data_IF_013474231691
#
_entry.id   IF_013474231691
#
_cell.length_a   1.000
_cell.length_b   1.000
_cell.length_c   1.000
_cell.angle_alpha   90.00
_cell.angle_beta   90.00
_cell.angle_gamma   90.00
#
_symmetry.space_group_name_H-M   'P 1'
#
loop_
_entity.id
_entity.type
_entity.pdbx_description
1 polymer ?
#
# COMPACT_ATOMS: atom_id res chain seq x y z
N UNK A 1 -4.01 -25.64 17.92
CA UNK A 1 -4.19 -24.16 16.92
C UNK A 1 -2.51 -24.05 16.37
N UNK A 2 -3.19 -24.04 14.48
CA UNK A 2 -1.71 -24.12 14.14
C UNK A 2 -0.84 -22.74 14.37
N UNK A 3 0.34 -22.33 14.55
CA UNK A 3 0.63 -21.42 14.48
C UNK A 3 0.19 -20.14 13.62
N UNK A 4 -0.14 -20.49 12.58
CA UNK A 4 -0.70 -19.99 11.01
C UNK A 4 -2.38 -19.15 11.55
N UNK A 5 -2.95 -20.21 11.75
CA UNK A 5 -4.26 -19.79 12.23
C UNK A 5 -3.81 -18.73 13.59
N UNK A 6 -2.96 -18.62 14.29
CA UNK A 6 -2.91 -18.01 15.69
C UNK A 6 -2.84 -16.61 14.99
N UNK A 7 -1.65 -16.33 13.40
CA UNK A 7 -1.34 -15.29 13.30
C UNK A 7 -2.62 -14.33 12.57
N UNK A 8 -3.22 -15.25 12.04
CA UNK A 8 -4.17 -15.16 11.15
C UNK A 8 -5.58 -14.18 12.15
N UNK A 9 -5.67 -14.47 13.11
CA UNK A 9 -6.21 -13.98 14.52
C UNK A 9 -5.71 -12.75 15.01
N UNK A 10 -4.38 -12.81 15.43
CA UNK A 10 -3.78 -11.69 15.45
C UNK A 10 -4.09 -10.35 14.88
N UNK A 11 -3.71 -10.70 13.23
CA UNK A 11 -4.05 -9.82 12.10
C UNK A 11 -5.51 -9.23 11.96
N UNK A 12 -6.38 -9.91 12.18
CA UNK A 12 -7.64 -9.47 11.68
C UNK A 12 -7.99 -8.97 13.04
N UNK A 13 -7.61 -9.24 14.48
CA UNK A 13 -8.14 -8.54 15.36
C UNK A 13 -7.46 -7.00 16.01
N UNK A 14 -6.73 -7.03 15.90
CA UNK A 14 -5.07 -5.84 15.88
C UNK A 14 -5.38 -4.54 14.97
N UNK A 15 -5.25 -5.20 13.32
CA UNK A 15 -5.11 -4.39 12.33
C UNK A 15 -6.00 -2.91 12.21
N UNK A 16 -7.35 -3.62 12.55
CA UNK A 16 -8.32 -1.91 12.99
C UNK A 16 -8.31 -0.94 13.46
N UNK A 17 -7.34 -1.63 15.24
CA UNK A 17 -7.47 -0.65 15.78
C UNK A 17 -5.97 0.42 15.80
N UNK A 18 -4.85 -0.08 14.95
CA UNK A 18 -4.09 0.31 14.16
C UNK A 18 -4.23 1.39 13.02
N UNK A 19 -5.28 0.92 12.17
CA UNK A 19 -5.92 1.58 11.25
C UNK A 19 -6.63 3.05 12.09
N UNK A 20 -7.25 2.71 12.65
CA UNK A 20 -8.19 3.89 13.39
C UNK A 20 -7.27 5.08 14.12
N UNK A 21 -6.30 4.32 14.76
CA UNK A 21 -5.54 5.55 15.91
C UNK A 21 -4.23 5.97 15.47
N UNK A 22 -3.88 5.28 14.18
CA UNK A 22 -2.21 5.47 13.58
C UNK A 22 -1.73 7.25 13.16
N UNK A 23 -2.71 7.65 12.95
CA UNK A 23 -2.92 9.11 12.07
C UNK A 23 -1.92 10.38 12.70
N UNK A 24 -1.06 10.63 13.77
CA UNK A 24 -0.39 11.25 14.15
C UNK A 24 1.35 11.15 14.22
N UNK A 25 1.78 11.05 12.55
CA UNK A 25 3.13 10.56 13.18
C UNK A 25 4.02 11.79 12.02
N UNK A 26 4.00 13.00 12.95
CA UNK A 26 4.78 14.40 12.29
C UNK A 26 6.14 14.63 12.18
N UNK A 27 6.35 13.88 13.95
CA UNK A 27 7.70 13.40 14.85
C UNK A 27 8.59 12.50 14.84
N UNK A 28 7.92 11.51 13.61
CA UNK A 28 8.78 10.28 13.94
C UNK A 28 9.38 9.47 12.51
N UNK A 29 9.87 10.35 11.89
CA UNK A 29 10.59 9.55 10.73
C UNK A 29 11.30 8.41 11.19
N UNK A 30 11.98 8.47 12.05
CA UNK A 30 13.16 7.55 12.27
C UNK A 30 12.32 6.16 13.03
N UNK A 31 11.14 6.68 13.31
CA UNK A 31 10.13 5.39 13.77
C UNK A 31 9.55 4.47 12.77
N UNK A 32 9.14 5.07 11.73
CA UNK A 32 8.39 4.97 10.76
C UNK A 32 9.34 4.19 9.73
N UNK A 33 11.07 4.53 9.61
CA UNK A 33 12.09 3.53 9.34
C UNK A 33 12.03 2.62 9.93
N UNK A 34 12.10 2.81 10.98
CA UNK A 34 12.66 1.50 12.00
C UNK A 34 11.23 0.01 11.94
N UNK A 35 10.39 0.79 12.11
CA UNK A 35 8.88 -0.26 11.93
C UNK A 35 9.16 -1.07 10.29
N UNK A 36 9.04 0.14 9.76
CA UNK A 36 9.37 -0.78 7.98
C UNK A 36 10.55 -1.73 7.91
N UNK A 37 11.71 -1.37 8.55
CA UNK A 37 12.71 -2.50 8.84
C UNK A 37 12.60 -3.49 9.59
N UNK A 38 11.69 -3.00 10.25
CA UNK A 38 11.17 -4.35 11.57
C UNK A 38 10.44 -5.50 10.97
N UNK A 39 9.13 -4.84 10.04
CA UNK A 39 8.40 -5.44 9.47
C UNK A 39 8.82 -6.71 8.41
N UNK A 40 9.79 -5.80 7.54
CA UNK A 40 10.40 -6.05 6.73
C UNK A 40 11.29 -7.45 6.65
N UNK A 41 12.26 -7.80 8.01
CA UNK A 41 12.83 -8.53 8.37
C UNK A 41 12.18 -9.75 9.15
N UNK A 42 10.93 -9.19 9.84
CA UNK A 42 10.08 -10.30 10.04
C UNK A 42 9.45 -11.33 9.13
N UNK A 43 8.98 -10.68 8.06
CA UNK A 43 8.19 -10.95 6.85
C UNK A 43 9.78 -12.07 6.01
N UNK A 44 10.74 -11.55 5.72
CA UNK A 44 11.79 -12.80 5.29
C UNK A 44 11.94 -13.61 6.42
N UNK A 45 11.84 -13.59 7.73
CA UNK A 45 11.54 -14.59 8.66
C UNK A 45 10.78 -15.57 7.84
N UNK A 46 9.91 -14.91 8.49
CA UNK A 46 8.19 -16.02 8.05
C UNK A 46 8.55 -16.46 6.72
N UNK A 47 9.17 -16.14 5.91
CA UNK A 47 8.96 -16.49 4.17
C UNK A 47 10.35 -17.40 4.27
N UNK A 48 11.03 -17.75 4.87
CA UNK A 48 12.10 -18.49 5.02
C UNK A 48 11.56 -19.81 5.71
N UNK A 49 10.86 -19.57 6.73
CA UNK A 49 10.13 -20.61 7.47
C UNK A 49 8.75 -21.57 6.91
N UNK A 50 8.19 -20.52 6.50
CA UNK A 50 6.70 -20.89 6.03
C UNK A 50 6.37 -21.11 4.75
N UNK A 51 6.98 -20.29 3.66
CA UNK A 51 7.28 -20.44 2.36
C UNK A 51 6.08 -18.78 1.73
N UNK A 52 5.71 -19.45 0.59
CA UNK A 52 4.77 -18.85 -0.12
C UNK A 52 3.36 -18.52 0.48
N UNK A 53 3.19 -19.26 1.43
CA UNK A 53 2.23 -18.77 2.25
C UNK A 53 1.88 -17.96 2.97
N UNK A 54 3.28 -17.35 3.64
CA UNK A 54 3.21 -16.24 4.20
C UNK A 54 2.95 -14.86 3.08
N UNK A 55 3.53 -15.33 1.84
CA UNK A 55 3.13 -14.10 0.91
C UNK A 55 1.39 -13.97 0.81
N UNK A 56 1.24 -15.07 0.41
CA UNK A 56 -0.31 -15.08 0.07
C UNK A 56 -1.36 -14.18 1.24
N UNK A 57 -0.87 -14.91 2.48
CA UNK A 57 -1.46 -14.02 3.96
C UNK A 57 -1.30 -12.21 3.99
N UNK A 58 0.44 -12.25 3.61
CA UNK A 58 0.63 -10.67 3.98
C UNK A 58 -0.24 -9.96 2.77
N UNK A 59 -0.33 -10.53 1.58
CA UNK A 59 -1.18 -9.94 0.34
C UNK A 59 -2.30 -9.83 0.32
N UNK A 60 -3.17 -10.85 0.70
CA UNK A 60 -4.76 -10.65 1.33
C UNK A 60 -4.77 -9.67 2.67
N UNK A 61 -3.65 -9.30 3.28
CA UNK A 61 -4.05 -8.88 5.07
C UNK A 61 -3.67 -7.32 4.24
N UNK A 62 -2.50 -7.11 3.31
CA UNK A 62 -2.55 -5.64 2.91
C UNK A 62 -3.80 -4.92 1.75
N UNK A 63 -4.40 -5.89 0.88
CA UNK A 63 -5.80 -5.93 0.26
C UNK A 63 -6.77 -5.45 1.30
N UNK A 64 -7.20 -5.83 2.21
CA UNK A 64 -8.05 -6.01 3.40
C UNK A 64 -7.83 -4.67 4.09
N UNK A 65 -6.39 -3.86 4.22
CA UNK A 65 -6.45 -3.21 5.08
C UNK A 65 -6.97 -2.00 3.99
N UNK A 66 -6.15 -1.78 2.45
CA UNK A 66 -6.39 -0.82 1.61
C UNK A 66 -8.11 -0.98 1.38
N UNK A 67 -8.93 -1.69 1.57
CA UNK A 67 -10.31 -1.58 1.16
C UNK A 67 -10.53 -0.99 2.73
N UNK A 68 -10.15 -1.07 3.78
CA UNK A 68 -10.65 -0.48 5.01
C UNK A 68 -10.76 1.06 4.94
N UNK A 69 -8.88 1.45 4.17
CA UNK A 69 -8.92 2.81 4.12
C UNK A 69 -9.81 3.22 3.28
N UNK A 70 -10.20 2.35 2.37
CA UNK A 70 -11.07 3.56 0.86
C UNK A 70 -12.49 3.47 0.87
N UNK A 71 -12.99 2.49 2.12
CA UNK A 71 -14.41 3.09 2.87
C UNK A 71 -14.67 4.35 4.25
N UNK A 72 -13.00 4.39 4.70
CA UNK A 72 -12.74 5.39 5.34
C UNK A 72 -12.47 6.61 4.56
N UNK A 73 -12.06 6.73 3.95
CA UNK A 73 -11.78 8.18 2.91
C UNK A 73 -13.32 8.02 2.14
N UNK A 74 -13.92 7.36 1.95
CA UNK A 74 -15.85 7.73 1.20
C UNK A 74 -16.17 8.53 2.61
N UNK A 75 -16.56 7.65 3.41
CA UNK A 75 -16.77 8.43 4.74
C UNK A 75 -16.73 9.65 5.00
N UNK A 76 -15.54 9.91 5.11
CA UNK A 76 -14.66 10.67 6.23
C UNK A 76 -14.81 12.03 5.24
N UNK A 77 -14.56 11.51 3.83
CA UNK A 77 -13.57 12.91 2.52
C UNK A 77 -14.60 13.01 1.97
N UNK A 78 -15.77 12.01 1.61
CA UNK A 78 -16.67 12.11 0.74
C UNK A 78 -16.24 11.67 -0.76
N UNK A 79 -15.01 11.13 -1.20
CA UNK A 79 -14.24 10.68 -2.41
C UNK A 79 -15.65 9.73 -3.22
N UNK A 80 -15.51 10.33 -4.36
CA UNK A 80 -16.72 9.41 -4.99
C UNK A 80 -16.48 8.10 -6.27
N UNK A 81 -14.59 8.21 -6.58
CA UNK A 81 -14.75 7.38 -7.13
C UNK A 81 -14.16 7.58 -8.66
N UNK A 82 -13.58 9.00 -8.70
CA UNK A 82 -12.85 9.56 -9.73
C UNK A 82 -11.90 8.99 -10.02
N UNK A 83 -11.18 9.33 -10.81
CA UNK A 83 -9.55 9.17 -11.21
C UNK A 83 -9.03 9.94 -10.38
N UNK A 84 -9.41 10.93 -10.24
CA UNK A 84 -8.84 12.43 -9.14
C UNK A 84 -9.19 11.85 -7.53
N UNK A 85 -10.35 11.46 -7.20
CA UNK A 85 -10.57 10.75 -5.95
C UNK A 85 -9.43 9.41 -5.71
N UNK A 86 -9.41 8.77 -6.97
CA UNK A 86 -8.45 7.64 -6.81
C UNK A 86 -6.91 7.92 -6.71
N UNK A 87 -6.57 9.43 -7.33
CA UNK A 87 -5.31 10.06 -6.91
C UNK A 87 -5.10 10.28 -5.68
N UNK A 88 -6.10 11.36 -5.33
CA UNK A 88 -5.94 11.54 -3.66
C UNK A 88 -5.74 10.92 -2.75
N UNK A 89 -6.81 9.56 -2.86
CA UNK A 89 -6.28 8.42 -2.05
C UNK A 89 -5.36 7.95 -1.76
N UNK A 90 -4.70 7.86 -3.30
CA UNK A 90 -3.17 7.59 -2.95
C UNK A 90 -2.28 8.77 -2.19
N UNK A 91 -2.21 9.62 -2.95
CA UNK A 91 -1.84 10.27 -2.43
C UNK A 91 -2.31 10.75 -0.57
N UNK A 92 -3.06 10.49 0.32
CA UNK A 92 -3.21 10.64 1.67
C UNK A 92 -2.70 8.68 1.69
N UNK A 93 -2.76 7.91 1.77
CA UNK A 93 -2.21 6.43 2.00
C UNK A 93 -0.53 6.67 1.99
N UNK A 94 -0.15 7.43 1.09
CA UNK A 94 1.42 7.90 1.03
C UNK A 94 2.31 8.79 1.92
N UNK A 95 1.79 9.72 2.24
CA UNK A 95 2.18 10.74 2.77
C UNK A 95 2.52 10.30 4.06
N UNK A 96 1.79 9.48 5.12
CA UNK A 96 2.51 8.87 6.55
C UNK A 96 3.76 8.48 6.62
N UNK A 97 3.83 7.89 5.27
CA UNK A 97 4.98 7.26 5.09
C UNK A 97 6.30 7.88 4.27
N UNK A 98 6.12 9.26 4.60
CA UNK A 98 6.91 10.06 3.83
C UNK A 98 7.53 9.99 2.27
N UNK A 99 6.74 9.06 1.86
CA UNK A 99 6.90 9.05 0.00
C UNK A 99 6.45 10.54 -0.34
N UNK A 100 7.04 10.33 -1.54
CA UNK A 100 6.99 11.63 -2.56
C UNK A 100 6.35 11.18 -3.79
N UNK A 101 5.90 12.14 -4.48
CA UNK A 101 5.39 11.48 -5.71
C UNK A 101 5.38 12.67 -6.83
N UNK A 102 5.37 12.46 -7.89
CA UNK A 102 5.19 13.30 -9.06
C UNK A 102 4.05 12.96 -10.18
N UNK A 103 3.18 14.01 -10.48
CA UNK A 103 2.64 13.05 -11.38
C UNK A 103 2.74 13.62 -13.24
N UNK A 104 3.06 12.72 -13.86
CA UNK A 104 3.50 12.82 -15.68
C UNK A 104 2.82 12.96 -15.98
N UNK A 105 1.47 12.53 -16.23
CA UNK A 105 0.38 12.55 -17.11
C UNK A 105 -1.02 12.75 -16.31
N UNK A 106 -1.88 13.84 -16.34
CA UNK A 106 -3.01 13.87 -16.25
C UNK A 106 -4.30 14.14 -16.92
N UNK A 107 -4.91 13.57 -17.04
CA UNK A 107 -6.77 13.44 -17.58
C UNK A 107 -7.78 13.10 -17.27
N UNK A 108 -9.28 13.00 -17.33
CA UNK A 108 -10.18 12.74 -16.72
C UNK A 108 -10.44 11.04 -16.51
N UNK A 109 -9.64 10.28 -17.23
CA UNK A 109 -9.69 9.01 -17.29
C UNK A 109 -8.33 8.00 -17.16
N UNK A 110 -7.41 9.03 -16.83
CA UNK A 110 -6.07 8.86 -16.65
C UNK A 110 -4.89 9.44 -15.84
N UNK A 111 -4.14 8.88 -15.08
CA UNK A 111 -3.26 9.64 -14.06
C UNK A 111 -1.54 8.52 -14.18
N UNK A 112 -1.23 9.04 -15.04
CA UNK A 112 0.39 8.78 -14.45
C UNK A 112 1.39 9.22 -13.48
N UNK A 113 2.06 8.51 -12.78
CA UNK A 113 2.68 9.66 -11.60
C UNK A 113 3.86 8.08 -11.30
N UNK A 114 4.94 8.99 -10.52
CA UNK A 114 5.48 7.84 -10.34
C UNK A 114 6.43 8.83 -9.18
N UNK A 115 7.31 7.75 -8.17
CA UNK A 115 7.56 8.17 -6.84
C UNK A 115 8.50 8.67 -7.41
N UNK A 116 9.21 9.91 -6.10
CA UNK A 116 10.39 10.61 -6.19
C UNK A 116 10.98 10.10 -5.39
N UNK A 117 10.42 9.53 -4.39
CA UNK A 117 11.58 9.24 -2.85
C UNK A 117 10.34 8.27 -2.34
N UNK A 118 11.06 6.88 -1.41
CA UNK A 118 10.41 5.83 -1.38
C UNK A 118 11.18 5.28 -0.03
N UNK A 119 11.09 5.61 1.29
CA UNK A 119 11.71 5.18 2.14
C UNK A 119 10.96 3.50 2.31
N UNK A 120 10.19 3.38 2.47
CA UNK A 120 9.80 1.88 2.23
C UNK A 120 10.24 1.19 1.37
N UNK A 121 10.80 1.42 -0.29
CA UNK A 121 11.30 0.85 -1.05
C UNK A 121 12.88 0.59 -0.59
N UNK A 122 13.75 2.03 -0.16
CA UNK A 122 14.97 2.05 0.33
C UNK A 122 14.96 0.71 1.39
N UNK A 123 14.21 1.05 2.07
CA UNK A 123 14.22 -0.16 3.33
C UNK A 123 13.78 -1.75 2.82
N UNK A 124 12.97 -1.99 1.70
CA UNK A 124 12.80 -3.37 1.52
C UNK A 124 14.51 -3.45 0.81
N UNK A 125 15.37 -2.54 -0.28
CA UNK A 125 16.54 -3.05 -0.82
C UNK A 125 17.52 -3.32 0.30
N UNK A 126 17.69 -2.37 1.33
CA UNK A 126 18.55 -2.65 2.38
C UNK A 126 18.52 -3.92 2.78
N UNK A 127 17.06 -4.96 3.09
CA UNK A 127 17.78 -5.84 3.74
C UNK A 127 17.44 -6.93 2.19
N UNK A 128 17.77 -6.50 1.08
CA UNK A 128 17.41 -7.59 0.14
C UNK A 128 15.98 -8.30 -0.39
N UNK A 129 15.17 -7.40 0.05
CA UNK A 129 13.90 -7.93 -0.57
C UNK A 129 13.40 -6.92 -1.42
N UNK A 130 12.07 -7.33 -2.08
CA UNK A 130 11.45 -6.45 -2.85
C UNK A 130 9.54 -7.07 -2.30
N UNK A 131 8.94 -6.62 -1.67
CA UNK A 131 7.65 -6.52 -1.35
C UNK A 131 6.69 -5.18 -1.99
N UNK A 132 7.23 -4.17 -2.56
CA UNK A 132 6.75 -3.42 -3.22
C UNK A 132 5.19 -3.27 -3.60
N UNK A 133 4.93 -4.98 -4.69
CA UNK A 133 3.95 -5.49 -4.87
C UNK A 133 2.64 -6.01 -3.95
N UNK A 134 3.74 -6.74 -3.05
CA UNK A 134 3.25 -7.43 -1.93
C UNK A 134 2.12 -6.59 -0.66
N UNK A 135 2.81 -5.48 -0.35
CA UNK A 135 2.42 -4.28 0.46
C UNK A 135 1.82 -2.99 -0.25
N UNK A 136 2.44 -2.22 -1.34
CA UNK A 136 2.22 -1.28 -1.62
C UNK A 136 1.23 -1.17 -2.86
N UNK A 137 1.34 -2.38 -3.45
CA UNK A 137 0.56 -2.71 -4.84
C UNK A 137 -0.98 -3.03 -4.16
N UNK A 138 -0.99 -4.09 -3.02
CA UNK A 138 -2.35 -4.90 -2.38
C UNK A 138 -2.83 -3.35 -2.03
N UNK A 139 -2.55 -2.94 -0.66
CA UNK A 139 -3.20 -1.68 -0.23
C UNK A 139 -3.93 -0.86 -1.26
N UNK A 140 -3.50 -0.11 -2.52
CA UNK A 140 -3.89 0.46 -2.97
C UNK A 140 -4.80 0.27 -3.65
N UNK A 141 -4.46 -1.33 -4.66
CA UNK A 141 -5.62 -1.47 -4.97
C UNK A 141 -7.04 -1.93 -4.23
N UNK A 142 -6.44 -2.52 -2.64
CA UNK A 142 -8.05 -2.65 -1.91
C UNK A 142 -8.63 -1.51 -1.77
N UNK A 143 -7.85 -0.39 -1.27
CA UNK A 143 -8.70 0.91 -1.35
C UNK A 143 -9.69 1.58 -2.78
N UNK A 144 -8.63 1.70 -3.76
CA UNK A 144 -9.77 1.60 -5.32
C UNK A 144 -10.25 0.55 -5.30
N UNK A 145 -10.52 -0.22 -5.16
CA UNK A 145 -11.75 -1.43 -5.33
C UNK A 145 -12.60 -0.67 -4.92
N UNK A 146 -12.45 -0.70 -2.96
CA UNK A 146 -13.54 0.06 -2.58
C UNK A 146 -14.03 1.21 -3.15
N UNK A 147 -12.75 1.89 -3.19
CA UNK A 147 -13.22 4.10 -3.81
C UNK A 147 -14.60 3.19 -5.25
N UNK A 148 -13.94 2.71 -6.18
CA UNK A 148 -15.07 2.47 -7.19
C UNK A 148 -14.14 1.23 -7.98
N UNK A 149 -15.56 0.36 -7.90
CA UNK A 149 -14.78 -1.33 -9.54
C UNK A 149 -14.73 -0.41 -10.70
N UNK A 150 -14.75 0.68 -11.11
CA UNK A 150 -14.14 1.08 -12.45
C UNK A 150 -12.66 1.30 -12.06
N UNK A 151 -12.22 1.77 -11.17
CA UNK A 151 -10.51 2.12 -11.35
C UNK A 151 -9.46 1.16 -11.07
N UNK A 152 -8.44 1.31 -11.63
CA UNK A 152 -7.58 0.10 -11.73
C UNK A 152 -6.21 0.78 -11.99
N UNK A 153 -5.74 0.16 -11.19
CA UNK A 153 -3.81 0.69 -10.71
C UNK A 153 -2.95 -0.44 -11.10
N UNK A 154 -2.31 0.26 -12.31
CA UNK A 154 -1.15 -0.71 -13.31
C UNK A 154 0.35 -0.27 -12.48
N UNK A 155 1.16 -1.49 -12.19
CA UNK A 155 2.44 -0.90 -12.28
C UNK A 155 3.52 -0.58 -13.70
N UNK A 156 3.24 0.36 -14.18
CA UNK A 156 4.30 0.33 -15.65
C UNK A 156 5.37 0.54 -15.54
N UNK A 157 6.04 0.77 -14.36
CA UNK A 157 7.56 0.52 -14.28
C UNK A 157 7.90 -0.05 -12.68
N UNK A 158 8.65 -1.18 -12.66
CA UNK A 158 9.00 -1.49 -10.90
C UNK A 158 9.84 -0.39 -10.96
N UNK A 159 10.28 -0.51 -9.43
CA UNK A 159 11.52 0.29 -9.00
C UNK A 159 12.93 -0.05 -9.09
N UNK A 160 13.96 0.32 -9.32
CA UNK A 160 15.22 -0.63 -9.24
C UNK A 160 16.51 1.09 -8.76
N UNK A 161 17.83 0.65 -9.36
CA UNK A 161 18.38 1.12 -9.35
C UNK A 161 18.09 2.91 -9.86
N UNK A 162 18.87 4.40 -9.25
CA UNK A 162 18.53 5.48 -9.58
C UNK A 162 16.96 5.27 -9.66
N UNK A 163 16.24 4.64 -9.42
CA UNK A 163 14.52 4.88 -9.95
C UNK A 163 13.91 4.40 -9.00
N UNK A 164 12.10 5.20 -8.90
CA UNK A 164 11.33 4.37 -8.02
C UNK A 164 10.39 4.02 -9.24
N UNK A 165 9.11 3.50 -8.65
CA UNK A 165 8.08 3.22 -9.58
C UNK A 165 7.23 4.30 -9.61
N UNK A 166 6.94 3.29 -11.47
CA UNK A 166 5.63 4.12 -12.10
C UNK A 166 4.66 3.58 -12.18
N UNK A 167 3.22 4.12 -11.78
CA UNK A 167 2.59 3.87 -12.06
C UNK A 167 1.04 4.51 -12.73
N UNK A 168 0.03 3.73 -13.10
CA UNK A 168 -0.98 4.28 -14.33
C UNK A 168 -1.98 3.77 -13.37
N UNK A 169 -3.09 5.08 -12.75
CA UNK A 169 -4.39 5.28 -12.37
C UNK A 169 -5.05 5.41 -13.24
N UNK A 170 -6.00 4.50 -13.76
CA UNK A 170 -7.37 5.08 -14.66
C UNK A 170 -8.85 3.99 -14.41
N UNK A 171 -9.57 5.06 -15.13
CA UNK A 171 -11.48 3.91 -15.84
C UNK A 171 -10.85 2.89 -16.54
N UNK A 172 -11.37 1.72 -16.08
CA UNK A 172 -11.78 1.15 -16.80
C UNK A 172 -13.33 1.02 -16.91
N UNK A 173 -13.36 1.22 -18.69
CA UNK A 173 -15.08 1.07 -19.06
C UNK A 173 -16.09 -0.43 -18.69
N UNK A 174 -16.57 -0.77 -17.61
CA UNK A 174 -17.72 -2.06 -18.01
C UNK A 174 -17.80 -2.28 -19.37
N UNK A 175 -17.91 -3.20 -19.88
CA UNK A 175 -17.98 -3.69 -21.11
C UNK A 175 -19.14 -3.95 -21.05
#
# INVERSE_FOLDING_TARGET
MSPLKHLERLIATKLPWLAAHGLCLKKHGDLIETLIAGTSEMLKRLQARFGDEVYRITERANFELGQALGERMKREYGLGGTVKDGLTLIQMEIIPFGIQMRVLLETDDEVTFEKTHCPMFDAFRRQGVDYCDLICMSAARGALATLSPSLRLDLTRRPGEGHYCQKRLHRVLSA
#
